data_IF_129047871573
#
_entry.id   IF_129047871573
#
_cell.length_a   1.000
_cell.length_b   1.000
_cell.length_c   1.000
_cell.angle_alpha   90.00
_cell.angle_beta   90.00
_cell.angle_gamma   90.00
#
_symmetry.space_group_name_H-M   'P 1'
#
loop_
_entity.id
_entity.type
_entity.pdbx_description
1 polymer ?
#
# COMPACT_ATOMS: atom_id res chain seq x y z
N UNK A 1 15.13 -4.08 -10.87
CA UNK A 1 13.81 -3.49 -12.35
C UNK A 1 13.36 -2.92 -11.54
N UNK A 2 12.46 -1.68 -11.87
CA UNK A 2 11.51 -1.13 -11.12
C UNK A 2 10.04 -1.50 -10.80
N UNK A 3 9.89 -2.77 -12.61
CA UNK A 3 8.58 -3.31 -12.69
C UNK A 3 8.28 -4.04 -12.05
N UNK A 4 8.81 -4.96 -11.58
CA UNK A 4 8.67 -6.53 -10.70
C UNK A 4 8.75 -5.88 -9.16
N UNK A 5 9.45 -4.61 -8.90
CA UNK A 5 9.65 -4.20 -7.66
C UNK A 5 8.14 -3.07 -7.02
N UNK A 6 7.30 -2.74 -7.87
CA UNK A 6 6.15 -2.32 -7.79
C UNK A 6 4.95 -2.97 -7.74
N UNK A 7 5.20 -3.77 -8.96
CA UNK A 7 4.47 -4.74 -8.83
C UNK A 7 4.28 -6.09 -7.64
N UNK A 8 5.00 -6.13 -7.24
CA UNK A 8 5.29 -7.16 -6.02
C UNK A 8 4.47 -6.70 -4.42
N UNK A 9 4.58 -5.72 -4.61
CA UNK A 9 4.47 -4.33 -3.57
C UNK A 9 2.54 -3.97 -3.89
N UNK A 10 2.40 -4.10 -4.87
CA UNK A 10 0.81 -3.73 -5.08
C UNK A 10 0.12 -5.27 -5.05
N UNK A 11 0.80 -6.58 -5.71
CA UNK A 11 0.19 -7.61 -4.93
C UNK A 11 -0.13 -7.91 -3.50
N UNK A 12 0.67 -7.56 -3.00
CA UNK A 12 0.74 -7.95 -1.73
C UNK A 12 -0.33 -7.27 -0.75
N UNK A 13 -0.90 -5.63 -1.09
CA UNK A 13 -1.87 -4.62 -0.55
C UNK A 13 -0.96 -3.78 0.58
N UNK A 14 0.54 -4.11 0.38
CA UNK A 14 1.80 -3.19 1.44
C UNK A 14 1.13 -1.53 0.41
N UNK A 15 1.49 -1.63 -1.00
CA UNK A 15 1.91 -0.80 -1.30
C UNK A 15 2.99 0.37 -1.35
N UNK A 16 3.71 0.03 -0.85
CA UNK A 16 4.96 0.73 -0.23
C UNK A 16 5.52 1.76 -0.83
N UNK A 17 5.79 1.18 -2.07
CA UNK A 17 6.27 2.17 -3.20
C UNK A 17 6.13 3.17 -3.19
N UNK A 18 4.74 3.70 -3.06
CA UNK A 18 4.26 5.37 -3.19
C UNK A 18 3.74 6.10 -2.06
N UNK A 19 4.40 5.46 -0.83
CA UNK A 19 4.31 6.09 0.23
C UNK A 19 5.59 6.16 1.77
N UNK A 20 5.94 4.62 1.43
CA UNK A 20 6.71 4.27 2.55
C UNK A 20 7.84 5.45 2.68
N UNK A 21 7.92 6.42 4.12
CA UNK A 21 8.91 7.19 4.34
C UNK A 21 8.47 8.71 4.31
N UNK A 22 7.16 8.77 3.21
CA UNK A 22 6.67 10.15 3.32
C UNK A 22 6.27 10.73 5.02
N UNK A 23 5.73 9.78 5.39
CA UNK A 23 5.63 10.65 7.01
C UNK A 23 6.77 10.45 8.39
N UNK A 24 7.47 9.89 8.10
CA UNK A 24 8.96 10.02 8.37
C UNK A 24 9.41 11.38 7.96
N UNK A 25 9.44 11.74 6.64
CA UNK A 25 9.88 12.71 6.03
C UNK A 25 9.54 14.06 6.50
N UNK A 26 8.05 14.35 6.65
CA UNK A 26 6.98 15.54 6.82
C UNK A 26 7.34 15.59 8.48
N UNK A 27 7.26 14.49 9.40
CA UNK A 27 7.23 14.48 10.42
C UNK A 27 8.34 15.55 11.46
N UNK A 28 9.81 14.98 9.93
CA UNK A 28 11.29 15.21 10.85
C UNK A 28 10.95 16.19 10.55
N UNK A 29 10.55 17.23 9.27
CA UNK A 29 10.68 18.15 8.86
C UNK A 29 9.84 19.10 10.18
N UNK A 30 8.55 19.19 10.16
CA UNK A 30 8.00 19.80 11.22
C UNK A 30 8.75 19.77 12.86
N UNK A 31 9.62 18.59 12.81
CA UNK A 31 10.10 18.52 14.44
C UNK A 31 11.85 19.26 14.36
N UNK A 32 11.82 19.73 13.32
CA UNK A 32 12.90 20.76 13.44
C UNK A 32 12.68 22.08 12.98
N UNK A 33 11.36 22.32 12.47
CA UNK A 33 11.25 23.73 11.71
C UNK A 33 10.09 24.38 12.57
N UNK A 34 9.46 23.10 13.99
CA UNK A 34 8.53 24.19 14.57
C UNK A 34 7.31 24.32 13.72
N UNK A 35 6.61 24.94 13.98
CA UNK A 35 4.73 25.96 13.81
C UNK A 35 5.41 25.80 12.35
N UNK A 36 6.25 26.90 12.16
CA UNK A 36 6.86 27.36 11.00
C UNK A 36 7.07 26.53 9.65
N UNK A 37 7.96 25.24 9.88
CA UNK A 37 7.61 24.22 9.10
C UNK A 37 6.11 23.51 8.66
N UNK A 38 5.21 23.43 9.72
CA UNK A 38 3.69 23.32 9.64
C UNK A 38 3.10 23.87 8.75
N UNK A 39 3.29 25.29 8.95
CA UNK A 39 2.87 26.12 8.24
C UNK A 39 3.24 26.17 6.50
N UNK A 40 4.33 25.90 6.67
CA UNK A 40 5.05 25.74 5.12
C UNK A 40 4.55 24.91 4.32
N UNK A 41 4.81 23.75 4.95
CA UNK A 41 3.95 22.10 4.04
C UNK A 41 2.76 22.32 3.70
N UNK A 42 1.61 23.51 4.38
CA UNK A 42 0.38 23.79 4.16
C UNK A 42 0.44 24.83 3.10
N UNK A 43 1.23 25.97 3.34
CA UNK A 43 1.77 26.41 2.15
C UNK A 43 1.69 25.92 0.64
N UNK A 44 2.60 25.05 1.10
CA UNK A 44 3.04 24.36 -0.13
C UNK A 44 2.01 23.60 -0.72
N UNK A 45 1.21 22.84 -0.53
CA UNK A 45 0.06 22.21 -0.34
C UNK A 45 -1.44 23.33 -1.35
N UNK A 46 -1.16 24.13 -0.59
CA UNK A 46 -2.02 25.47 -0.93
C UNK A 46 -1.74 25.98 -2.51
N UNK A 47 -0.26 26.66 -2.59
CA UNK A 47 0.15 27.08 -3.57
C UNK A 47 1.17 26.34 -4.30
N UNK A 48 2.08 25.73 -4.09
CA UNK A 48 2.95 24.36 -5.07
C UNK A 48 1.74 23.17 -5.66
N UNK A 49 1.86 23.44 -7.12
CA UNK A 49 1.09 22.18 -7.83
C UNK A 49 1.90 20.80 -7.88
N UNK A 50 3.39 20.83 -7.39
CA UNK A 50 4.14 19.66 -7.80
C UNK A 50 3.69 19.20 -6.17
N UNK A 51 3.49 20.52 -5.14
CA UNK A 51 3.62 19.44 -3.70
C UNK A 51 2.65 18.44 -3.82
N UNK A 52 1.29 19.65 -3.77
CA UNK A 52 0.22 18.90 -3.88
C UNK A 52 -0.17 17.83 -4.47
N UNK A 53 0.39 17.86 -5.97
CA UNK A 53 0.10 16.52 -6.74
C UNK A 53 0.67 15.32 -5.90
N UNK A 54 2.26 15.75 -5.30
CA UNK A 54 2.72 14.60 -4.47
C UNK A 54 1.71 13.97 -3.11
N UNK A 55 1.72 15.07 -2.88
CA UNK A 55 0.85 14.52 -1.46
C UNK A 55 -0.42 13.88 -2.08
N UNK A 56 -1.26 14.36 -2.88
CA UNK A 56 -2.27 13.21 -3.56
C UNK A 56 -2.26 12.22 -3.86
N UNK A 57 -1.19 12.07 -4.79
CA UNK A 57 -1.12 10.77 -5.13
C UNK A 57 -0.63 9.35 -3.98
N UNK A 58 0.25 10.07 -2.51
CA UNK A 58 0.55 9.24 -1.80
C UNK A 58 -1.00 9.42 -0.86
N UNK A 59 -1.78 9.94 -0.97
CA UNK A 59 -3.26 9.45 0.00
C UNK A 59 -3.82 9.13 -1.20
N UNK A 60 -4.24 8.79 -2.11
CA UNK A 60 -4.81 7.90 -3.25
C UNK A 60 -3.83 6.23 -2.77
N UNK A 61 -2.54 6.40 -3.13
CA UNK A 61 -1.78 5.09 -2.35
C UNK A 61 -2.39 4.36 -1.61
N UNK A 62 -2.30 5.24 -0.32
CA UNK A 62 -2.74 4.76 1.12
C UNK A 62 -4.40 3.90 0.84
N UNK A 63 -5.34 4.99 0.21
CA UNK A 63 -6.09 3.96 -0.05
C UNK A 63 -6.14 2.65 -0.64
N UNK A 64 -5.47 2.48 -1.33
CA UNK A 64 -5.33 0.82 -2.06
C UNK A 64 -4.47 0.02 -0.96
N UNK A 65 -3.54 0.46 0.64
CA UNK A 65 -3.07 -0.24 1.30
C UNK A 65 -4.48 -1.42 2.09
N UNK A 66 -4.19 -2.68 2.18
CA UNK A 66 -4.86 -2.92 3.37
C UNK A 66 -4.40 -3.86 4.33
N UNK A 67 -3.33 -3.14 5.43
CA UNK A 67 -3.04 -3.56 6.49
C UNK A 67 -3.39 -5.15 6.77
N UNK A 68 -4.71 -5.84 7.17
CA UNK A 68 -5.06 -7.07 7.39
C UNK A 68 -4.69 -7.95 6.49
N UNK A 69 -4.84 -7.90 5.08
CA UNK A 69 -4.51 -8.90 4.19
C UNK A 69 -3.28 -8.63 3.83
N UNK A 70 -2.23 -7.43 4.10
CA UNK A 70 -1.13 -7.45 4.00
C UNK A 70 -0.26 -8.44 4.93
N UNK A 71 -0.83 -8.37 6.23
CA UNK A 71 -0.44 -9.05 7.28
C UNK A 71 -0.31 -10.70 6.74
N UNK A 72 -1.44 -11.12 6.45
CA UNK A 72 -1.32 -12.75 5.57
C UNK A 72 -0.43 -12.78 4.99
N UNK A 73 -0.08 -12.04 4.13
CA UNK A 73 1.23 -12.20 3.19
C UNK A 73 2.06 -11.97 3.82
N UNK A 74 2.30 -11.33 5.17
CA UNK A 74 3.61 -11.32 6.01
C UNK A 74 4.07 -12.76 6.56
N UNK A 75 2.32 -13.04 7.08
CA UNK A 75 2.34 -14.79 7.70
C UNK A 75 2.69 -15.83 6.88
N UNK A 76 3.36 -15.50 5.23
CA UNK A 76 4.43 -16.85 4.78
C UNK A 76 5.23 -16.71 4.67
N UNK A 77 6.27 -15.62 5.42
CA UNK A 77 7.30 -15.51 6.16
C UNK A 77 7.63 -16.02 7.27
N UNK A 78 8.53 -17.71 7.01
CA UNK A 78 8.73 -18.36 8.43
C UNK A 78 9.49 -18.06 9.18
N UNK A 79 10.33 -16.73 9.25
CA UNK A 79 11.17 -16.14 10.05
C UNK A 79 9.88 -15.22 10.97
N UNK A 80 9.45 -16.03 11.81
CA UNK A 80 9.05 -14.73 12.87
C UNK A 80 9.38 -13.36 13.15
N UNK A 81 10.31 -13.29 13.46
CA UNK A 81 11.14 -12.47 14.00
C UNK A 81 10.97 -11.30 13.29
N UNK A 82 11.42 -11.49 12.12
CA UNK A 82 11.74 -11.22 10.62
C UNK A 82 10.53 -10.16 10.16
N UNK A 83 9.83 -11.34 10.20
CA UNK A 83 8.18 -11.05 10.04
C UNK A 83 7.62 -9.67 10.83
N UNK A 84 7.51 -10.04 12.05
CA UNK A 84 7.08 -9.05 12.78
C UNK A 84 7.96 -7.82 13.02
N UNK A 85 8.92 -7.54 13.14
CA UNK A 85 10.15 -6.36 12.71
C UNK A 85 9.48 -5.55 11.62
N UNK A 86 9.81 -6.45 10.90
CA UNK A 86 9.08 -6.02 9.49
C UNK A 86 7.72 -4.99 9.29
N UNK A 87 6.88 -6.15 9.28
CA UNK A 87 5.53 -5.66 9.17
C UNK A 87 5.20 -4.41 10.57
N UNK A 88 5.43 -4.58 11.63
CA UNK A 88 5.34 -3.62 12.64
C UNK A 88 6.32 -1.81 11.88
N UNK A 89 7.04 -2.14 11.57
CA UNK A 89 7.82 -0.79 11.00
C UNK A 89 7.10 -0.30 9.92
N UNK A 90 6.11 -0.98 8.57
CA UNK A 90 5.13 -0.61 7.99
C UNK A 90 3.95 0.07 8.60
N UNK A 91 3.85 -1.27 9.43
CA UNK A 91 2.20 -0.61 10.03
C UNK A 91 2.34 0.75 11.09
N UNK A 92 3.53 1.14 11.36
CA UNK A 92 4.26 2.28 12.26
C UNK A 92 4.36 3.74 10.84
N UNK A 93 4.94 3.33 9.92
CA UNK A 93 5.14 4.54 8.99
C UNK A 93 3.85 4.53 8.44
N UNK A 94 2.78 3.69 8.37
CA UNK A 94 1.51 3.61 7.36
C UNK A 94 0.55 5.14 8.10
N UNK A 95 0.89 4.48 9.86
CA UNK A 95 0.00 5.65 10.64
C UNK A 95 0.33 6.63 10.73
N UNK A 96 1.95 6.76 10.59
CA UNK A 96 2.42 8.01 10.29
C UNK A 96 2.20 9.07 9.03
N UNK A 97 2.27 8.41 8.09
CA UNK A 97 2.00 8.64 6.75
C UNK A 97 0.72 9.75 6.71
N UNK A 98 -0.21 8.50 6.54
CA UNK A 98 -2.03 9.13 7.12
C UNK A 98 -1.70 10.17 8.01
N UNK A 99 -1.16 9.88 9.11
CA UNK A 99 -1.88 11.55 9.71
C UNK A 99 -0.99 12.55 9.49
N UNK A 100 0.03 12.53 8.87
CA UNK A 100 0.43 13.38 8.33
C UNK A 100 0.20 14.25 6.78
N UNK A 101 -0.26 13.47 6.47
CA UNK A 101 -0.77 13.77 4.68
C UNK A 101 -2.35 14.37 5.43
N UNK A 102 -2.96 13.98 6.08
CA UNK A 102 -4.26 14.37 6.42
C UNK A 102 -4.38 16.07 7.85
N UNK A 103 -3.24 15.54 8.00
CA UNK A 103 -2.73 17.32 8.83
C UNK A 103 -1.97 18.20 7.82
N UNK A 104 -1.48 18.39 6.45
CA UNK A 104 -0.75 19.12 5.43
C UNK A 104 -1.82 19.31 4.68
N UNK A 105 -2.87 18.13 4.32
CA UNK A 105 -4.02 18.46 3.32
C UNK A 105 -5.49 19.30 4.36
N UNK A 106 -5.30 19.25 5.69
CA UNK A 106 -6.66 19.12 5.82
C UNK A 106 -7.61 18.78 6.20
N UNK A 107 -7.51 17.56 5.48
CA UNK A 107 -8.46 16.34 5.30
C UNK A 107 -8.80 15.50 6.54
N UNK A 108 -9.97 14.88 6.18
CA UNK A 108 -10.58 13.54 7.46
C UNK A 108 -9.93 12.62 7.32
N UNK A 109 -10.39 12.08 6.32
CA UNK A 109 -10.58 10.83 5.42
C UNK A 109 -9.14 10.87 3.89
N UNK A 110 -8.37 9.86 4.02
CA UNK A 110 -7.66 9.74 2.95
C UNK A 110 -8.50 9.80 1.96
N UNK A 111 -7.69 10.56 0.69
CA UNK A 111 -8.45 10.46 -0.41
C UNK A 111 -9.93 11.32 -0.88
N UNK A 112 -10.30 11.82 0.53
CA UNK A 112 -11.92 12.48 0.16
C UNK A 112 -12.16 13.57 -0.93
N UNK A 113 -11.09 13.91 -1.52
CA UNK A 113 -10.90 15.09 -2.21
C UNK A 113 -11.36 14.34 -3.76
N UNK A 114 -11.26 13.27 -4.17
CA UNK A 114 -11.46 12.17 -5.00
C UNK A 114 -12.33 11.09 -5.08
N UNK A 115 -14.04 11.80 -4.76
CA UNK A 115 -15.16 11.10 -4.66
C UNK A 115 -14.87 10.23 -5.75
N UNK A 116 -14.94 10.17 -6.88
CA UNK A 116 -15.31 9.14 -7.97
C UNK A 116 -13.85 8.11 -7.95
N UNK A 117 -12.67 8.25 -7.37
CA UNK A 117 -11.95 7.90 -7.86
C UNK A 117 -12.35 6.57 -6.56
N UNK A 118 -12.40 7.19 -5.08
CA UNK A 118 -13.27 6.56 -3.89
C UNK A 118 -14.44 5.40 -4.07
N UNK A 119 -15.14 5.97 -5.41
CA UNK A 119 -16.36 5.12 -5.66
C UNK A 119 -15.91 3.61 -6.62
N UNK A 120 -14.74 4.29 -7.42
CA UNK A 120 -14.26 3.72 -8.34
C UNK A 120 -13.02 1.91 -7.91
N UNK A 121 -13.01 2.62 -6.84
CA UNK A 121 -11.90 1.78 -6.11
C UNK A 121 -12.67 0.89 -5.11
N UNK A 122 -13.72 1.44 -4.12
CA UNK A 122 -14.37 0.51 -3.26
C UNK A 122 -15.26 -0.60 -4.15
N UNK A 123 -15.91 -0.27 -5.41
CA UNK A 123 -16.41 -1.30 -5.90
C UNK A 123 -15.74 -2.56 -6.25
N UNK A 124 -14.09 -2.24 -6.44
CA UNK A 124 -13.48 -3.60 -7.02
C UNK A 124 -12.95 -4.04 -5.87
N UNK A 125 -12.54 -3.31 -4.77
CA UNK A 125 -11.99 -3.77 -3.60
C UNK A 125 -12.42 -4.42 -3.11
N UNK A 126 -14.07 -4.90 -3.42
CA UNK A 126 -14.30 -6.45 -3.19
C UNK A 126 -13.85 -7.03 -3.27
N UNK A 127 -14.29 -7.22 -4.45
CA UNK A 127 -13.71 -8.50 -5.66
C UNK A 127 -12.27 -8.83 -5.23
N UNK A 128 -11.14 -7.70 -5.24
CA UNK A 128 -9.74 -7.85 -5.45
C UNK A 128 -9.33 -8.42 -3.86
N UNK A 129 -10.00 -8.19 -3.01
CA UNK A 129 -9.48 -8.19 -1.55
C UNK A 129 -9.91 -10.04 -1.24
N UNK A 130 -11.28 -10.32 -1.80
CA UNK A 130 -11.70 -11.70 -1.88
C UNK A 130 -10.35 -12.46 -2.74
N UNK A 131 -9.76 -12.33 -3.99
CA UNK A 131 -8.67 -13.11 -4.47
C UNK A 131 -7.06 -12.54 -3.57
N UNK A 132 -7.05 -11.45 -3.24
CA UNK A 132 -5.97 -11.86 -2.16
C UNK A 132 -5.95 -12.74 -1.37
N UNK A 133 -6.96 -13.00 -0.41
CA UNK A 133 -7.05 -14.31 0.25
C UNK A 133 -6.66 -15.39 -0.20
N UNK A 134 -7.24 -15.61 -0.85
CA UNK A 134 -6.90 -16.91 -1.97
C UNK A 134 -5.52 -16.80 -2.29
N UNK A 135 -4.88 -15.95 -2.89
CA UNK A 135 -3.91 -15.79 -3.63
C UNK A 135 -2.71 -16.06 -2.44
N UNK A 136 -3.19 -15.87 -0.93
CA UNK A 136 -2.03 -16.03 0.03
C UNK A 136 -2.28 -17.34 0.14
N UNK A 137 -3.54 -18.33 0.11
CA UNK A 137 -3.67 -19.79 0.10
C UNK A 137 -3.05 -20.42 -1.02
N UNK A 138 -3.25 -20.17 -2.35
CA UNK A 138 -2.46 -20.32 -3.12
C UNK A 138 -0.89 -20.45 -3.04
N UNK A 139 -0.29 -19.04 -2.60
CA UNK A 139 0.90 -19.19 -2.42
C UNK A 139 1.63 -20.11 -1.31
N UNK A 140 1.04 -20.79 0.01
CA UNK A 140 1.15 -21.09 0.56
C UNK A 140 1.27 -22.84 0.16
N UNK A 141 0.32 -23.19 -0.77
CA UNK A 141 0.32 -24.65 -1.76
C UNK A 141 1.36 -24.72 -2.34
N UNK A 142 1.53 -23.42 -3.00
CA UNK A 142 2.41 -23.37 -4.18
C UNK A 142 4.19 -23.54 -3.76
N UNK A 143 4.56 -23.01 -2.42
CA UNK A 143 5.54 -23.17 -1.75
C UNK A 143 5.86 -24.28 -0.87
N UNK A 144 4.56 -25.23 -0.45
CA UNK A 144 4.83 -26.42 0.38
C UNK A 144 4.53 -27.26 -0.71
N UNK A 145 4.20 -27.83 -2.21
CA UNK A 145 4.33 -28.29 -2.94
C UNK A 145 5.45 -29.48 -2.69
N UNK A 146 5.42 -30.27 -3.06
CA UNK A 146 6.61 -31.83 -2.63
C UNK A 146 7.57 -31.94 -4.49
N UNK A 147 5.70 -31.95 -5.24
CA UNK A 147 6.33 -32.61 -6.71
C UNK A 147 5.76 -31.34 -7.35
N UNK A 148 6.11 -31.51 -8.38
CA UNK A 148 6.17 -30.60 -10.00
C UNK A 148 4.28 -30.57 -10.12
N UNK A 149 3.80 -32.14 -9.96
CA UNK A 149 2.39 -32.40 -10.65
C UNK A 149 1.31 -31.10 -9.70
N UNK A 150 1.91 -31.16 -8.27
CA UNK A 150 1.20 -30.66 -7.45
C UNK A 150 1.15 -28.95 -7.72
N UNK A 151 2.62 -28.78 -7.70
CA UNK A 151 3.29 -27.01 -7.68
C UNK A 151 1.98 -26.92 -9.30
N UNK A 152 2.22 -27.36 -10.39
CA UNK A 152 1.62 -26.84 -12.18
C UNK A 152 0.00 -27.30 -11.57
N UNK A 153 -0.76 -27.74 -10.66
CA UNK A 153 -1.80 -27.60 -10.47
C UNK A 153 -2.42 -26.39 -9.75
N UNK A 154 -1.37 -25.95 -8.78
CA UNK A 154 -1.79 -24.49 -7.95
C UNK A 154 -1.43 -23.36 -9.31
N UNK A 155 0.11 -23.51 -9.84
CA UNK A 155 0.40 -22.55 -10.62
C UNK A 155 -0.64 -21.79 -11.53
N UNK A 156 -1.59 -22.39 -12.01
CA UNK A 156 -2.18 -21.90 -12.91
C UNK A 156 -3.38 -20.89 -12.27
N UNK A 157 -4.54 -21.34 -11.21
CA UNK A 157 -5.22 -20.51 -10.40
C UNK A 157 -4.30 -19.47 -9.43
N UNK A 158 -2.88 -19.39 -9.64
CA UNK A 158 -1.69 -18.41 -8.55
C UNK A 158 -1.90 -17.37 -10.23
N UNK A 159 -1.37 -17.54 -10.72
CA UNK A 159 -1.26 -16.73 -12.01
C UNK A 159 -2.70 -15.95 -12.44
N UNK A 160 -3.55 -16.67 -12.18
CA UNK A 160 -4.82 -15.97 -12.98
C UNK A 160 -5.36 -14.79 -11.47
N UNK A 161 -4.91 -15.61 -10.61
CA UNK A 161 -5.06 -14.47 -9.24
C UNK A 161 -3.89 -13.00 -9.35
N UNK A 162 -2.82 -13.54 -9.92
CA UNK A 162 -2.12 -12.87 -9.85
C UNK A 162 -2.94 -11.27 -11.08
N UNK A 163 -3.01 -11.71 -11.75
CA UNK A 163 -3.31 -11.12 -13.22
C UNK A 163 -4.93 -10.27 -12.84
N UNK A 164 -6.02 -11.18 -12.04
CA UNK A 164 -6.71 -10.61 -11.55
C UNK A 164 -6.66 -9.36 -10.66
N UNK A 165 -5.59 -9.41 -9.48
CA UNK A 165 -5.06 -8.63 -8.21
C UNK A 165 -4.87 -7.45 -9.26
N UNK A 166 -3.44 -7.75 -10.51
CA UNK A 166 -2.98 -6.74 -11.57
C UNK A 166 -4.24 -5.49 -11.84
N UNK A 167 -5.16 -6.37 -12.98
CA UNK A 167 -6.35 -5.50 -13.74
C UNK A 167 -7.00 -4.79 -12.63
N UNK A 168 -7.62 -5.37 -11.20
CA UNK A 168 -8.25 -4.69 -10.33
C UNK A 168 -8.00 -3.36 -10.03
N UNK A 169 -6.50 -3.05 -9.73
CA UNK A 169 -5.89 -2.44 -8.82
C UNK A 169 -5.51 -1.23 -9.66
N UNK A 170 -5.10 -1.53 -10.78
CA UNK A 170 -5.10 -0.70 -12.21
C UNK A 170 -3.33 0.03 -12.26
N UNK A 171 -3.59 1.14 -12.58
CA UNK A 171 -1.90 1.87 -12.03
C UNK A 171 -1.60 2.31 -10.82
N UNK A 172 -0.14 1.87 -10.45
CA UNK A 172 -0.12 1.74 -8.64
C UNK A 172 1.01 2.33 -8.59
N UNK A 173 1.73 2.95 -9.95
CA UNK A 173 3.04 3.62 -9.01
C UNK A 173 3.62 4.16 -10.68
#
# INVERSE_FOLDING_TARGET
RAIPWVFAWAQNRHSITGWYGVGSGLKNFVDVRGDRGFELLRRMFEDSRMFRLIIDEVEKTLALVDLSIAKQYAGLVADEAVRTKIFKAIEEEFALTREMALRVTGGVELAERFKEYQARLSHRLQTINEVNREQVALLRRFREAQDEAEKEAVKVPLLLSISCVAAGLGATG
#
